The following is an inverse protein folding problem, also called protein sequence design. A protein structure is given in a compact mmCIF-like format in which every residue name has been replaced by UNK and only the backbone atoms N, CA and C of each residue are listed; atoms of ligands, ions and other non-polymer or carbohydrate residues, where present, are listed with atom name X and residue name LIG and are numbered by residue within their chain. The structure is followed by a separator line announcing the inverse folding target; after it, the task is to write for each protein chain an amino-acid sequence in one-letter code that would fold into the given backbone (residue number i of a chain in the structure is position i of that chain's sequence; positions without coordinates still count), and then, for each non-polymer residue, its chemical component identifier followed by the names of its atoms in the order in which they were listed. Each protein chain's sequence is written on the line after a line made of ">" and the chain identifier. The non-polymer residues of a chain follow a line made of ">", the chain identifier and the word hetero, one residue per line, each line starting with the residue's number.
data_IF_170977958410
#
_entry.id   IF_170977958410
#
_cell.length_a   1.000
_cell.length_b   1.000
_cell.length_c   1.000
_cell.angle_alpha   90.00
_cell.angle_beta   90.00
_cell.angle_gamma   90.00
#
_symmetry.space_group_name_H-M   'P 1'
#
loop_
_entity.id
_entity.type
_entity.pdbx_description
1 polymer ?
#
# COMPACT_ATOMS: atom_id res chain seq x y z
N UNK A 1 20.71 32.96 44.85
CA UNK A 1 21.07 31.32 44.92
C UNK A 1 19.97 30.22 45.04
N UNK A 2 19.06 29.62 44.73
CA UNK A 2 17.65 29.20 45.15
C UNK A 2 18.58 27.75 45.64
N UNK A 3 18.95 27.27 46.60
CA UNK A 3 19.98 25.78 47.23
C UNK A 3 18.58 24.63 47.33
N UNK A 4 18.81 24.07 45.86
CA UNK A 4 17.85 22.73 46.13
C UNK A 4 18.12 21.87 46.76
N UNK A 5 17.50 20.77 48.09
CA UNK A 5 17.91 20.37 48.70
C UNK A 5 18.25 19.21 47.60
N UNK A 6 18.91 18.26 48.41
CA UNK A 6 19.78 16.73 48.03
C UNK A 6 18.34 16.03 47.22
N UNK A 7 17.44 15.98 47.73
CA UNK A 7 15.89 15.35 47.84
C UNK A 7 15.55 15.68 47.00
N UNK A 8 15.57 17.01 46.62
CA UNK A 8 15.12 17.66 45.17
C UNK A 8 15.78 17.90 44.33
N UNK A 9 16.90 17.17 44.24
CA UNK A 9 17.56 16.78 43.14
C UNK A 9 17.40 15.92 42.72
N UNK A 10 17.43 14.77 43.22
CA UNK A 10 16.94 13.69 43.47
C UNK A 10 15.92 12.96 43.14
N UNK A 11 14.93 13.80 43.08
CA UNK A 11 13.65 13.72 42.44
C UNK A 11 13.28 13.90 41.46
N UNK A 12 13.75 14.93 40.74
CA UNK A 12 13.90 15.80 39.50
C UNK A 12 14.87 14.86 39.29
N UNK A 13 15.76 14.19 38.91
CA UNK A 13 16.92 13.67 37.85
C UNK A 13 16.07 12.04 38.16
N UNK A 14 15.45 11.44 38.98
CA UNK A 14 14.51 10.49 38.81
C UNK A 14 13.38 10.68 37.59
N UNK A 15 12.46 11.49 37.95
CA UNK A 15 11.27 11.87 36.94
C UNK A 15 11.79 12.10 35.08
N UNK A 16 13.41 12.75 35.20
CA UNK A 16 13.67 13.56 34.04
C UNK A 16 14.65 11.94 33.81
N UNK A 17 14.84 10.83 33.67
CA UNK A 17 15.26 9.16 33.74
C UNK A 17 13.97 8.26 33.18
N UNK A 18 12.89 8.70 34.35
CA UNK A 18 11.44 7.78 33.43
C UNK A 18 11.07 8.40 32.34
N UNK A 19 10.81 9.61 32.80
CA UNK A 19 10.30 10.55 31.14
C UNK A 19 11.40 10.39 29.57
N UNK A 20 12.99 10.63 30.02
CA UNK A 20 13.55 9.84 28.78
C UNK A 20 13.59 8.29 28.38
N UNK A 21 14.03 7.56 29.21
CA UNK A 21 13.49 6.45 29.10
C UNK A 21 12.30 5.75 28.42
N UNK A 22 11.12 6.55 28.72
CA UNK A 22 9.37 5.88 28.46
C UNK A 22 9.54 6.71 26.49
N UNK A 23 10.35 7.86 26.75
CA UNK A 23 10.48 8.43 25.19
C UNK A 23 11.26 7.52 24.19
N UNK A 24 12.14 7.05 24.89
CA UNK A 24 13.04 6.07 24.27
C UNK A 24 12.17 5.32 23.40
N UNK A 25 11.58 4.59 24.83
CA UNK A 25 10.97 3.11 24.64
C UNK A 25 9.22 3.27 23.89
N UNK A 26 8.77 4.59 23.41
CA UNK A 26 7.58 4.48 22.99
C UNK A 26 7.97 5.94 22.07
N UNK A 27 9.17 6.10 21.30
CA UNK A 27 9.33 6.36 20.16
C UNK A 27 8.56 5.35 19.38
N UNK A 28 7.40 5.62 18.96
CA UNK A 28 7.77 4.25 17.80
C UNK A 28 8.73 4.88 16.94
N UNK A 29 8.55 3.78 16.14
CA UNK A 29 9.77 3.23 15.50
C UNK A 29 9.12 4.19 14.51
N UNK A 30 9.31 5.58 14.22
CA UNK A 30 8.53 6.56 13.06
C UNK A 30 9.34 5.80 11.73
N UNK A 31 8.62 4.82 11.32
CA UNK A 31 8.64 4.65 10.04
C UNK A 31 8.09 5.40 9.38
N UNK A 32 8.97 6.37 8.92
CA UNK A 32 7.85 7.57 7.74
C UNK A 32 8.13 6.62 7.16
N UNK A 33 6.99 6.10 6.95
CA UNK A 33 6.44 5.59 5.45
C UNK A 33 5.87 6.95 4.66
N UNK A 34 7.18 7.41 4.50
CA UNK A 34 6.74 8.65 3.10
C UNK A 34 6.32 7.59 2.33
N UNK A 35 4.99 7.15 2.58
CA UNK A 35 3.82 6.98 1.45
C UNK A 35 3.94 8.46 0.08
N UNK A 36 3.70 7.67 -1.01
CA UNK A 36 3.43 8.32 -2.29
C UNK A 36 3.53 9.48 -2.34
N UNK A 37 3.84 11.21 -2.84
CA UNK A 37 3.13 11.76 -2.91
C UNK A 37 2.35 12.83 -3.05
N UNK A 38 0.72 11.68 -2.56
CA UNK A 38 0.05 12.29 -2.18
C UNK A 38 -0.33 12.89 -0.93
N UNK A 39 -0.68 13.98 -0.52
CA UNK A 39 -0.85 14.67 0.63
C UNK A 39 -2.15 14.06 1.81
N UNK A 40 -2.71 14.83 2.33
CA UNK A 40 -3.60 14.81 3.68
C UNK A 40 -4.91 13.84 2.55
N UNK A 41 -4.94 13.80 1.29
CA UNK A 41 -6.27 12.87 0.54
C UNK A 41 -5.40 12.44 -0.54
N UNK A 42 -5.46 11.01 -0.57
CA UNK A 42 -5.09 10.23 -1.49
C UNK A 42 -5.26 10.74 -2.84
N UNK A 43 -5.97 11.09 -3.49
CA UNK A 43 -5.43 11.93 -4.65
C UNK A 43 -4.89 13.02 -5.07
N UNK A 44 -4.41 13.59 -3.98
CA UNK A 44 -3.65 14.82 -4.10
C UNK A 44 -2.53 15.06 -3.66
N UNK A 45 -1.73 14.53 -4.96
CA UNK A 45 -0.03 14.21 -5.29
C UNK A 45 0.44 14.06 -6.35
N UNK A 46 -0.79 13.13 -7.56
CA UNK A 46 -0.14 12.37 -9.05
C UNK A 46 -0.51 13.39 -9.84
N UNK A 47 0.67 14.07 -10.23
CA UNK A 47 0.70 14.78 -11.38
C UNK A 47 0.14 14.01 -12.77
N UNK A 48 0.24 12.56 -12.95
CA UNK A 48 0.12 12.03 -14.06
C UNK A 48 -1.79 12.02 -14.44
N UNK A 49 -2.52 12.36 -13.50
CA UNK A 49 -3.83 12.67 -14.09
C UNK A 49 -4.58 14.05 -13.29
N UNK A 50 -4.56 14.90 -14.13
CA UNK A 50 -5.81 15.58 -13.55
C UNK A 50 -7.32 15.28 -12.99
N UNK A 51 -6.76 14.33 -12.13
CA UNK A 51 -7.95 13.58 -11.45
C UNK A 51 -8.44 14.87 -10.66
N UNK A 52 -10.11 14.64 -10.81
CA UNK A 52 -11.03 15.25 -10.34
C UNK A 52 -11.28 14.40 -9.13
N UNK A 53 -11.00 14.62 -7.80
CA UNK A 53 -11.06 14.40 -6.21
C UNK A 53 -12.13 14.02 -6.18
N UNK A 54 -13.07 13.17 -5.69
CA UNK A 54 -13.90 12.34 -5.40
C UNK A 54 -14.18 12.69 -4.24
N UNK A 55 -15.53 12.91 -3.62
CA UNK A 55 -15.91 13.15 -2.53
C UNK A 55 -15.62 11.46 -1.72
N UNK A 56 -15.24 10.69 -2.37
CA UNK A 56 -15.09 9.64 -1.58
C UNK A 56 -13.23 9.34 -1.32
N UNK A 57 -12.91 10.24 -2.03
CA UNK A 57 -10.82 10.66 -1.78
C UNK A 57 -10.81 11.32 -0.86
N UNK A 58 -11.63 12.54 -0.89
CA UNK A 58 -11.68 13.31 0.58
C UNK A 58 -12.01 12.82 2.26
N UNK A 59 -13.35 11.44 2.04
CA UNK A 59 -13.92 10.97 2.94
C UNK A 59 -12.35 9.72 3.99
N UNK A 60 -11.99 9.20 2.46
CA UNK A 60 -10.71 8.40 3.04
C UNK A 60 -9.73 9.23 3.49
N UNK A 61 -9.42 10.09 3.17
CA UNK A 61 -8.39 10.92 3.88
C UNK A 61 -8.77 11.75 5.29
N UNK A 62 -10.21 11.90 5.40
CA UNK A 62 -10.85 12.55 6.86
C UNK A 62 -10.52 10.88 7.65
N UNK A 63 -11.06 10.09 7.10
CA UNK A 63 -10.79 8.37 8.04
C UNK A 63 -9.27 8.44 8.53
N UNK A 64 -8.99 8.50 7.88
CA UNK A 64 -7.03 8.34 8.01
C UNK A 64 -6.27 9.34 8.95
N UNK A 65 -6.68 10.75 8.90
CA UNK A 65 -6.39 11.60 9.89
C UNK A 65 -6.78 11.59 11.04
N UNK A 66 -8.53 11.13 11.23
CA UNK A 66 -9.15 10.66 12.23
C UNK A 66 -8.43 9.60 13.21
N UNK A 67 -7.76 8.19 12.22
CA UNK A 67 -7.70 7.13 13.00
C UNK A 67 -6.07 7.30 13.81
N UNK A 68 -5.54 8.05 12.74
CA UNK A 68 -3.71 8.89 13.33
C UNK A 68 -3.95 9.67 14.51
N UNK A 69 -5.32 10.18 14.48
CA UNK A 69 -4.94 11.65 15.94
C UNK A 69 -5.88 10.96 16.64
N UNK A 70 -6.95 9.75 16.47
CA UNK A 70 -7.45 8.91 18.02
C UNK A 70 -5.71 7.95 18.61
N UNK A 71 -5.18 7.35 17.93
CA UNK A 71 -3.89 6.62 18.39
C UNK A 71 -3.23 7.48 18.90
N UNK A 72 -2.97 8.79 18.30
CA UNK A 72 -1.80 9.77 19.20
C UNK A 72 -2.55 10.13 20.77
N UNK A 73 -4.06 10.20 20.11
CA UNK A 73 -4.42 10.83 21.82
C UNK A 73 -4.82 9.64 22.53
N UNK A 74 -4.64 8.40 22.35
CA UNK A 74 -4.62 7.21 23.06
C UNK A 74 -3.58 7.17 24.41
N UNK A 75 -2.58 7.64 23.16
CA UNK A 75 -0.55 7.33 23.66
C UNK A 75 -0.64 8.18 24.79
N UNK A 76 -1.05 9.07 24.57
CA UNK A 76 -1.11 10.79 25.19
C UNK A 76 -1.93 10.94 26.60
N UNK A 77 -3.10 10.28 27.08
CA UNK A 77 -3.70 9.30 27.56
C UNK A 77 -3.46 8.86 29.02
N UNK A 78 -2.72 7.86 27.71
CA UNK A 78 -2.01 6.75 29.17
C UNK A 78 -0.77 7.82 29.80
N UNK A 79 0.42 8.89 28.85
CA UNK A 79 0.92 9.47 29.44
C UNK A 79 0.89 10.21 30.67
N UNK A 80 -0.13 10.69 30.57
CA UNK A 80 -1.27 11.53 31.70
C UNK A 80 -1.53 11.20 32.76
N UNK A 81 -2.10 9.87 32.23
CA UNK A 81 -1.83 9.12 33.33
C UNK A 81 -1.16 8.62 34.66
N UNK A 82 0.12 7.93 33.93
CA UNK A 82 1.28 7.06 34.59
C UNK A 82 2.02 8.81 35.47
N UNK A 83 1.77 9.76 34.52
CA UNK A 83 2.93 11.16 34.86
C UNK A 83 2.05 11.18 36.24
N UNK A 84 0.43 11.70 36.16
CA UNK A 84 0.04 11.74 37.63
C UNK A 84 -0.35 10.45 38.58
N UNK A 85 0.47 9.54 38.35
CA UNK A 85 0.54 8.57 39.21
C UNK A 85 1.40 8.79 39.85
N UNK A 86 2.53 8.76 39.21
CA UNK A 86 4.17 8.86 39.80
C UNK A 86 4.14 10.30 40.38
N UNK A 87 3.19 11.14 40.05
CA UNK A 87 3.42 12.84 40.84
C UNK A 87 2.49 12.63 42.16
N UNK A 88 1.72 11.33 42.19
CA UNK A 88 0.61 11.16 43.42
C UNK A 88 1.72 10.68 44.63
N UNK A 89 2.73 9.14 43.91
CA UNK A 89 3.42 8.60 44.61
C UNK A 89 4.30 9.51 45.96
N UNK A 90 4.71 10.25 44.84
CA UNK A 90 6.38 11.41 45.46
C UNK A 90 5.92 12.72 45.83
N UNK A 91 4.46 13.25 46.30
CA UNK A 91 4.08 13.75 46.94
C UNK A 91 3.53 13.78 48.24
N UNK A 92 3.70 12.43 48.81
CA UNK A 92 3.91 11.93 50.44
C UNK A 92 4.11 12.83 51.70
N UNK A 93 3.14 13.63 51.95
CA UNK A 93 3.12 14.65 53.11
C UNK A 93 2.79 16.07 52.16
N UNK A 94 2.38 16.63 51.10
CA UNK A 94 2.03 17.80 50.42
C UNK A 94 0.53 17.71 50.08
N UNK A 95 -0.28 18.23 50.38
CA UNK A 95 -1.52 18.25 50.29
C UNK A 95 -1.37 18.59 49.14
N UNK A 96 -1.31 19.88 48.38
CA UNK A 96 -1.43 20.64 47.36
C UNK A 96 -0.69 20.02 46.15
N UNK A 97 0.43 19.40 46.34
CA UNK A 97 1.07 18.42 45.21
C UNK A 97 -0.10 17.06 45.20
N UNK A 98 -0.71 16.79 45.62
CA UNK A 98 -1.40 15.42 46.44
C UNK A 98 -2.53 16.04 45.10
N UNK A 99 -3.71 17.15 45.16
CA UNK A 99 -4.55 17.52 45.31
C UNK A 99 -4.36 18.07 43.39
N UNK A 100 -3.32 18.37 42.78
CA UNK A 100 -2.42 18.64 42.18
C UNK A 100 -2.52 17.07 40.78
N UNK A 101 -2.10 16.10 41.49
CA UNK A 101 -1.96 15.12 40.44
C UNK A 101 -3.18 14.61 40.80
N UNK A 102 -4.02 14.44 41.81
CA UNK A 102 -6.00 14.18 41.46
C UNK A 102 -6.31 14.65 40.38
N UNK A 103 -6.25 15.83 40.20
CA UNK A 103 -6.80 16.55 39.29
C UNK A 103 -6.42 16.06 37.68
N UNK A 104 -4.71 15.94 37.86
CA UNK A 104 -4.14 15.58 36.63
C UNK A 104 -4.92 14.31 35.97
N UNK A 105 -4.95 13.42 36.98
CA UNK A 105 -5.58 12.20 36.60
C UNK A 105 -6.94 12.50 36.22
N UNK A 106 -7.88 12.82 37.07
CA UNK A 106 -9.04 12.90 36.43
C UNK A 106 -9.22 13.88 34.90
N UNK A 107 -8.70 14.70 34.90
CA UNK A 107 -8.59 15.34 33.38
C UNK A 107 -8.22 14.26 32.81
N UNK A 108 -7.53 13.58 32.81
CA UNK A 108 -6.66 12.70 31.51
C UNK A 108 -8.15 11.66 31.55
N UNK A 109 -8.73 10.83 32.50
CA UNK A 109 -9.89 10.32 32.75
C UNK A 109 -11.12 10.81 31.73
N UNK A 110 -11.27 12.45 31.86
CA UNK A 110 -11.99 12.87 31.05
C UNK A 110 -12.13 13.22 29.66
N UNK A 111 -11.00 12.94 29.55
CA UNK A 111 -10.13 13.14 27.89
C UNK A 111 -10.61 12.26 27.19
N UNK A 112 -10.40 10.62 27.87
CA UNK A 112 -10.96 9.28 27.61
C UNK A 112 -12.54 8.87 27.31
N UNK A 113 -13.21 9.10 28.18
CA UNK A 113 -14.43 9.14 28.22
C UNK A 113 -15.26 10.52 26.93
N UNK A 114 -14.44 11.18 26.92
CA UNK A 114 -14.91 12.22 25.61
C UNK A 114 -14.99 11.66 24.34
N UNK A 115 -13.35 10.68 24.18
CA UNK A 115 -13.10 10.43 23.24
C UNK A 115 -14.21 9.22 22.73
N UNK A 116 -14.44 7.91 23.94
CA UNK A 116 -15.42 7.34 23.67
C UNK A 116 -16.34 7.67 23.43
N UNK A 117 -17.15 8.45 24.01
CA UNK A 117 -18.22 8.83 23.98
C UNK A 117 -18.21 9.99 22.18
N UNK A 118 -17.38 10.27 21.73
CA UNK A 118 -17.58 11.21 20.43
C UNK A 118 -17.45 9.65 19.15
N UNK A 119 -16.67 8.74 19.60
CA UNK A 119 -16.89 7.53 18.59
C UNK A 119 -18.40 6.94 18.94
N UNK A 120 -18.99 6.40 20.08
CA UNK A 120 -20.49 6.58 20.32
C UNK A 120 -21.42 7.11 19.51
N UNK A 121 -21.10 8.34 19.63
CA UNK A 121 -22.38 9.61 19.57
C UNK A 121 -22.14 9.47 17.70
N UNK A 122 -21.20 9.50 17.66
CA UNK A 122 -21.14 9.47 15.88
C UNK A 122 -21.67 8.33 15.32
N UNK A 123 -21.31 7.54 15.66
CA UNK A 123 -21.57 5.73 15.08
C UNK A 123 -23.17 5.44 15.74
N UNK A 124 -23.77 5.78 16.76
CA UNK A 124 -25.01 5.87 16.76
C UNK A 124 -25.96 6.81 16.32
N UNK A 125 -25.40 8.34 15.58
CA UNK A 125 -26.20 9.04 14.74
C UNK A 125 -25.85 8.76 13.31
N UNK A 126 -25.20 8.03 12.82
CA UNK A 126 -24.82 7.69 11.48
C UNK A 126 -25.72 6.11 11.50
N UNK A 127 -25.86 5.23 12.41
CA UNK A 127 -26.82 4.24 12.05
C UNK A 127 -27.83 4.93 12.17
N UNK A 128 -28.39 5.51 13.02
CA UNK A 128 -30.16 6.49 12.83
C UNK A 128 -30.14 6.97 11.45
N UNK A 129 -29.30 7.78 11.07
CA UNK A 129 -29.96 7.90 9.82
C UNK A 129 -29.53 7.42 8.66
N UNK A 130 -28.02 6.67 8.52
CA UNK A 130 -28.63 5.41 7.69
C UNK A 130 -29.28 3.97 7.51
N UNK A 131 -29.94 3.93 8.23
CA UNK A 131 -31.20 3.66 8.46
C UNK A 131 -32.61 3.87 7.87
N UNK A 132 -32.89 4.76 7.98
CA UNK A 132 -33.76 6.29 7.53
C UNK A 132 -34.08 6.95 6.23
N UNK A 133 -32.47 7.02 5.84
CA UNK A 133 -32.35 7.48 4.25
C UNK A 133 -31.39 6.71 3.68
N UNK A 134 -32.23 6.03 2.32
CA UNK A 134 -31.71 5.56 1.94
C UNK A 134 -30.94 5.75 0.34
N UNK A 135 -29.65 6.35 1.61
CA UNK A 135 -28.95 7.50 0.30
C UNK A 135 -27.89 6.88 -0.54
N UNK A 136 -27.68 5.87 -0.35
CA UNK A 136 -27.37 5.01 -1.79
C UNK A 136 -25.29 4.73 -1.47
N UNK A 137 -25.10 5.15 0.01
CA UNK A 137 -23.77 5.17 0.68
C UNK A 137 -23.94 3.95 2.03
N UNK A 138 -23.81 2.37 0.95
CA UNK A 138 -23.64 1.35 1.87
C UNK A 138 -22.70 1.14 3.47
N UNK A 139 -22.91 2.71 4.26
CA UNK A 139 -21.79 2.30 5.27
C UNK A 139 -23.24 2.18 6.73
N UNK A 140 -22.50 1.04 7.30
CA UNK A 140 -22.20 0.34 8.32
C UNK A 140 -22.58 1.27 9.65
N UNK A 141 -20.43 1.64 9.50
CA UNK A 141 -19.95 2.48 10.60
C UNK A 141 -19.33 3.53 9.80
N UNK A 142 -18.94 4.67 10.84
CA UNK A 142 -18.52 6.08 10.00
C UNK A 142 -16.59 5.77 9.94
N UNK A 143 -16.19 4.66 10.21
CA UNK A 143 -14.55 4.45 10.04
C UNK A 143 -14.42 3.45 8.54
N UNK A 144 -15.93 2.66 8.18
CA UNK A 144 -15.92 1.66 7.48
C UNK A 144 -16.28 2.00 6.09
N UNK A 145 -15.84 3.29 5.03
CA UNK A 145 -16.17 3.83 4.01
C UNK A 145 -15.54 2.61 2.65
N UNK A 146 -16.31 1.57 2.51
CA UNK A 146 -16.36 1.19 0.85
C UNK A 146 -16.67 1.98 0.12
N UNK A 147 -15.58 2.74 -0.61
CA UNK A 147 -15.63 3.33 -1.96
C UNK A 147 -15.31 2.83 -2.97
N UNK A 148 -16.81 1.36 -3.31
CA UNK A 148 -16.55 1.34 -4.11
C UNK A 148 -17.14 1.83 -5.36
N UNK A 149 -16.75 1.24 -6.89
CA UNK A 149 -17.03 1.53 -7.98
C UNK A 149 -18.35 1.17 -8.09
N UNK A 150 -19.76 1.63 -7.40
CA UNK A 150 -20.93 1.05 -7.37
C UNK A 150 -21.46 2.59 -7.61
N UNK A 151 -21.58 3.21 -8.88
CA UNK A 151 -22.27 4.00 -9.54
C UNK A 151 -22.87 2.64 -10.52
N UNK A 152 -23.44 1.93 -9.91
CA UNK A 152 -24.31 0.93 -10.42
C UNK A 152 -25.72 0.86 -10.13
N UNK A 153 -26.75 2.37 -10.20
CA UNK A 153 -28.19 2.33 -10.55
C UNK A 153 -28.48 3.60 -10.33
N UNK A 154 -29.03 4.34 -12.04
CA UNK A 154 -30.15 4.63 -11.79
C UNK A 154 -30.02 6.07 -12.50
N UNK A 155 -30.61 6.03 -13.81
CA UNK A 155 -30.95 7.23 -14.85
C UNK A 155 -29.96 7.22 -16.10
N UNK A 156 -29.65 6.58 -17.35
CA UNK A 156 -30.54 6.41 -18.55
C UNK A 156 -30.32 8.11 -18.69
N UNK A 157 -30.68 7.74 -20.43
CA UNK A 157 -30.37 8.67 -21.53
C UNK A 157 -28.98 9.03 -22.08
N UNK A 158 -28.60 8.50 -23.33
CA UNK A 158 -28.45 8.59 -24.67
C UNK A 158 -27.99 10.09 -24.94
N UNK A 159 -26.55 10.44 -25.08
CA UNK A 159 -26.70 11.07 -26.71
C UNK A 159 -25.57 10.42 -27.47
N UNK A 160 -25.24 10.33 -28.67
CA UNK A 160 -23.99 9.82 -29.25
C UNK A 160 -23.77 11.64 -30.10
N UNK A 161 -23.05 11.31 -30.97
CA UNK A 161 -22.29 12.17 -32.26
C UNK A 161 -22.39 13.49 -32.34
N UNK A 162 -20.98 13.90 -32.07
CA UNK A 162 -20.89 15.22 -33.19
C UNK A 162 -19.80 14.82 -34.04
N UNK A 163 -20.23 14.27 -35.15
CA UNK A 163 -19.22 14.79 -35.98
C UNK A 163 -20.41 16.00 -36.95
N UNK A 164 -19.26 17.06 -37.00
CA UNK A 164 -19.89 18.13 -37.69
C UNK A 164 -19.10 18.30 -38.99
N UNK A 165 -19.92 18.00 -39.91
CA UNK A 165 -19.08 18.12 -41.39
C UNK A 165 -19.81 19.43 -42.18
N UNK A 166 -19.12 19.88 -42.74
CA UNK A 166 -19.70 20.84 -43.94
C UNK A 166 -19.01 21.82 -44.70
N UNK A 167 -18.79 21.16 -46.23
CA UNK A 167 -17.89 22.01 -46.74
C UNK A 167 -18.00 21.32 -48.43
N UNK A 168 -18.97 22.20 -49.10
CA UNK A 168 -19.95 20.99 -50.36
C UNK A 168 -18.61 21.61 -51.86
N UNK A 169 -18.43 20.76 -52.64
CA UNK A 169 -18.34 21.30 -54.29
C UNK A 169 -17.65 19.45 -54.45
N UNK A 170 -18.23 19.03 -55.45
CA UNK A 170 -18.80 18.88 -56.75
C UNK A 170 -17.53 18.37 -57.89
N UNK A 171 -17.99 17.39 -58.72
CA UNK A 171 -17.42 16.94 -60.05
C UNK A 171 -15.98 16.29 -59.96
N UNK A 172 -16.05 15.10 -60.54
CA UNK A 172 -14.95 14.14 -61.47
C UNK A 172 -13.86 13.65 -61.27
N UNK A 173 -13.54 12.68 -61.72
CA UNK A 173 -12.45 11.91 -61.67
C UNK A 173 -11.63 12.28 -62.83
N UNK A 174 -10.32 11.74 -63.35
CA UNK A 174 -8.80 11.87 -62.31
C UNK A 174 -8.10 11.87 -64.24
N UNK A 175 -7.05 12.15 -64.14
CA UNK A 175 -5.67 11.60 -63.63
C UNK A 175 -4.14 13.02 -63.66
N UNK A 176 -3.42 12.84 -62.59
CA UNK A 176 -2.04 12.63 -62.91
C UNK A 176 -0.87 13.54 -61.14
N UNK A 177 -0.33 12.41 -61.16
CA UNK A 177 1.24 12.43 -61.55
C UNK A 177 1.56 13.49 -60.51
N UNK A 178 2.54 13.50 -59.20
CA UNK A 178 2.87 14.61 -58.14
C UNK A 178 3.93 13.64 -57.80
N UNK A 179 5.23 13.15 -57.79
CA UNK A 179 5.83 12.99 -56.91
C UNK A 179 6.81 14.03 -55.63
N UNK A 180 7.12 12.77 -54.78
CA UNK A 180 7.74 13.31 -53.54
C UNK A 180 9.25 13.71 -53.60
N UNK A 181 9.51 14.85 -53.64
CA UNK A 181 10.60 15.53 -54.56
C UNK A 181 12.03 16.17 -53.45
N UNK A 182 12.47 14.67 -52.96
CA UNK A 182 13.68 14.86 -52.60
C UNK A 182 14.32 14.19 -53.40
N UNK A 183 16.08 14.66 -53.16
CA UNK A 183 16.68 13.36 -54.11
C UNK A 183 17.14 12.13 -53.37
N UNK A 184 17.38 10.90 -53.97
CA UNK A 184 18.15 9.97 -53.20
C UNK A 184 19.40 10.32 -52.15
N UNK A 185 19.14 9.90 -51.21
CA UNK A 185 20.23 10.27 -49.71
C UNK A 185 19.47 12.07 -48.99
N UNK A 186 18.69 12.48 -49.43
CA UNK A 186 18.06 13.78 -48.36
C UNK A 186 16.54 13.45 -47.85
N UNK A 187 16.53 13.28 -47.19
CA UNK A 187 14.54 13.18 -46.32
C UNK A 187 14.15 14.82 -45.71
N UNK A 188 12.71 14.76 -46.04
CA UNK A 188 12.14 15.75 -45.88
C UNK A 188 12.53 16.42 -44.57
N UNK A 189 13.26 17.91 -44.01
CA UNK A 189 12.84 18.36 -42.95
C UNK A 189 11.64 18.40 -41.96
N UNK A 190 11.81 18.21 -41.02
CA UNK A 190 10.63 18.22 -40.15
C UNK A 190 9.13 19.79 -40.00
N UNK A 191 9.88 20.64 -40.95
CA UNK A 191 8.85 21.50 -41.13
C UNK A 191 8.09 21.72 -42.72
N UNK A 192 8.75 20.51 -42.99
CA UNK A 192 8.36 19.85 -44.78
C UNK A 192 8.50 20.85 -45.36
N UNK A 193 9.40 21.90 -45.99
CA UNK A 193 10.16 23.02 -46.68
C UNK A 193 11.33 23.02 -47.35
N UNK A 194 11.97 21.74 -46.74
CA UNK A 194 13.13 21.43 -47.37
C UNK A 194 13.64 20.28 -47.35
N UNK A 195 14.79 19.64 -48.20
CA UNK A 195 15.51 18.38 -47.62
C UNK A 195 16.50 18.32 -46.93
N UNK A 196 16.82 17.73 -46.27
CA UNK A 196 18.25 17.59 -45.38
C UNK A 196 19.20 16.41 -45.93
N UNK A 197 20.14 16.54 -45.78
CA UNK A 197 21.86 15.59 -46.49
C UNK A 197 21.40 14.13 -44.89
N UNK A 198 21.34 13.20 -45.35
CA UNK A 198 21.38 12.04 -44.65
C UNK A 198 22.59 12.08 -44.31
N UNK A 199 23.04 12.34 -43.60
CA UNK A 199 24.52 11.96 -42.65
C UNK A 199 24.43 11.01 -42.12
N UNK A 200 25.95 10.16 -42.49
CA UNK A 200 25.85 8.76 -41.58
C UNK A 200 26.57 9.42 -40.00
N UNK A 201 25.68 8.63 -39.23
CA UNK A 201 25.38 8.61 -37.60
C UNK A 201 27.40 8.34 -37.71
N UNK A 202 27.75 9.10 -37.22
CA UNK A 202 29.34 9.40 -36.81
C UNK A 202 29.29 8.06 -35.56
N UNK A 203 29.48 7.20 -35.90
CA UNK A 203 30.27 6.45 -34.34
C UNK A 203 30.99 6.98 -33.81
N UNK A 204 30.56 7.84 -33.08
CA UNK A 204 31.48 8.51 -31.38
C UNK A 204 30.77 8.57 -30.39
N UNK A 205 30.39 7.97 -29.27
CA UNK A 205 30.23 8.44 -27.98
C UNK A 205 29.55 7.17 -27.30
N UNK A 206 30.64 6.50 -26.38
CA UNK A 206 30.68 5.47 -25.28
C UNK A 206 29.71 4.82 -25.21
N UNK A 207 29.94 3.38 -25.04
CA UNK A 207 29.51 2.22 -24.97
C UNK A 207 28.14 2.23 -23.38
N UNK A 208 27.12 2.96 -23.20
CA UNK A 208 26.26 2.38 -22.39
C UNK A 208 25.14 1.72 -23.25
N UNK A 209 25.14 0.14 -22.67
CA UNK A 209 24.39 -0.95 -23.49
C UNK A 209 23.03 -0.36 -22.74
N UNK A 210 22.43 -0.23 -23.75
CA UNK A 210 20.78 0.18 -24.29
C UNK A 210 20.41 -1.06 -23.04
N UNK A 211 19.85 -0.30 -21.61
CA UNK A 211 19.22 -1.89 -21.16
C UNK A 211 18.19 -2.53 -22.06
N UNK A 212 18.26 -3.39 -21.92
CA UNK A 212 17.15 -4.88 -22.86
C UNK A 212 15.63 -3.96 -22.64
N UNK A 213 14.52 -4.61 -24.16
CA UNK A 213 14.09 -4.20 -23.91
C UNK A 213 12.94 -4.74 -23.15
N UNK A 214 12.18 -4.24 -22.12
CA UNK A 214 11.75 -5.14 -20.60
C UNK A 214 10.84 -6.31 -20.98
N UNK A 215 11.30 -7.54 -20.40
CA UNK A 215 10.62 -8.86 -21.31
C UNK A 215 9.43 -8.75 -20.46
N UNK A 216 7.86 -8.22 -20.78
CA UNK A 216 6.91 -8.12 -20.59
C UNK A 216 6.08 -9.74 -20.70
N UNK A 217 6.30 -10.45 -21.55
CA UNK A 217 5.78 -11.57 -21.49
C UNK A 217 6.33 -12.68 -20.20
N UNK A 218 7.62 -12.57 -19.42
CA UNK A 218 8.02 -13.09 -18.58
C UNK A 218 7.90 -12.53 -17.37
N UNK A 219 7.73 -10.97 -17.71
CA UNK A 219 7.28 -10.31 -16.70
C UNK A 219 6.16 -9.28 -16.78
N UNK A 220 4.79 -9.35 -16.34
CA UNK A 220 3.54 -9.28 -16.76
C UNK A 220 3.16 -7.75 -16.32
N UNK A 221 3.79 -7.58 -15.03
CA UNK A 221 3.67 -6.14 -13.99
C UNK A 221 4.82 -5.67 -13.83
N UNK A 222 5.92 -5.64 -14.68
CA UNK A 222 7.01 -4.81 -15.42
C UNK A 222 7.01 -3.64 -15.09
N UNK A 223 5.97 -3.58 -16.11
CA UNK A 223 5.51 -2.18 -16.94
C UNK A 223 4.29 -1.46 -16.40
N UNK A 224 4.32 -1.75 -15.30
CA UNK A 224 2.81 -1.84 -13.97
C UNK A 224 3.54 -0.62 -13.16
N UNK A 225 2.57 0.46 -12.68
CA UNK A 225 3.02 0.91 -10.92
C UNK A 225 2.81 -0.23 -10.05
N UNK A 226 3.94 -0.26 -8.84
CA UNK A 226 3.18 -1.48 -7.63
C UNK A 226 1.59 -1.21 -7.02
N UNK A 227 1.18 -0.27 -7.59
CA UNK A 227 -0.23 0.26 -7.21
C UNK A 227 -1.19 -0.73 -8.56
N UNK A 228 -1.10 -0.50 -9.68
CA UNK A 228 -1.61 -1.01 -10.96
C UNK A 228 -1.45 -2.32 -10.72
N UNK A 229 -0.10 -2.93 -10.41
CA UNK A 229 0.19 -4.55 -10.50
C UNK A 229 -0.62 -5.38 -9.20
N UNK A 230 -0.98 -4.32 -8.03
CA UNK A 230 -1.86 -4.86 -7.06
C UNK A 230 -3.05 -4.75 -7.75
N UNK A 231 -3.20 -4.25 -8.10
CA UNK A 231 -4.63 -4.03 -8.31
C UNK A 231 -5.08 -4.95 -9.38
N UNK A 232 -4.25 -5.56 -10.14
CA UNK A 232 -4.17 -6.64 -11.03
C UNK A 232 -4.10 -7.40 -10.84
N UNK A 233 -3.23 -7.98 -10.11
CA UNK A 233 -3.35 -9.86 -9.24
C UNK A 233 -4.63 -9.65 -8.51
N UNK A 234 -5.17 -8.27 -7.37
CA UNK A 234 -6.18 -8.83 -6.95
C UNK A 234 -7.55 -8.74 -8.19
N UNK A 235 -7.34 -7.91 -9.10
CA UNK A 235 -8.66 -8.36 -10.18
C UNK A 235 -8.56 -9.78 -10.79
N UNK A 236 -7.26 -10.24 -11.06
CA UNK A 236 -7.60 -11.69 -11.62
C UNK A 236 -7.99 -12.81 -10.47
N UNK A 237 -7.76 -12.51 -9.39
CA UNK A 237 -8.36 -13.29 -8.15
C UNK A 237 -9.33 -13.09 -7.48
N UNK A 238 -10.15 -11.99 -8.43
CA UNK A 238 -11.50 -11.34 -8.05
C UNK A 238 -12.16 -10.79 -6.41
N UNK A 239 -11.04 -10.22 -6.19
CA UNK A 239 -10.88 -9.80 -4.65
C UNK A 239 -9.94 -10.32 -3.64
N UNK A 240 -9.44 -11.77 -4.18
CA UNK A 240 -9.43 -12.92 -3.36
C UNK A 240 -8.05 -12.55 -2.99
N UNK A 241 -6.59 -12.46 -3.74
CA UNK A 241 -5.68 -11.79 -3.33
C UNK A 241 -5.17 -10.42 -2.44
N UNK A 242 -4.79 -10.13 -1.53
CA UNK A 242 -4.14 -9.06 -0.99
C UNK A 242 -3.21 -9.07 -1.11
N UNK A 243 -2.24 -8.04 -1.05
CA UNK A 243 -0.92 -8.09 -0.93
C UNK A 243 -0.79 -7.35 0.34
N UNK A 244 -0.14 -7.85 1.44
CA UNK A 244 0.24 -7.45 3.28
C UNK A 244 1.88 -6.72 2.76
N UNK A 245 2.38 -5.91 3.08
CA UNK A 245 3.56 -5.07 3.09
C UNK A 245 3.93 -4.56 4.68
N UNK A 246 5.19 -5.10 4.86
CA UNK A 246 5.45 -4.75 6.67
C UNK A 246 5.76 -3.39 6.80
N UNK A 247 6.10 -2.56 5.32
CA UNK A 247 6.48 -1.29 4.81
C UNK A 247 6.11 -1.29 3.30
N UNK A 248 5.67 0.33 3.00
CA UNK A 248 5.94 0.54 1.85
C UNK A 248 6.73 0.22 0.95
N UNK A 249 6.58 -0.45 -0.42
CA UNK A 249 7.78 -1.39 -1.30
C UNK A 249 8.52 -2.66 -0.75
N UNK A 250 8.15 -2.92 1.12
CA UNK A 250 8.43 -4.02 0.82
C UNK A 250 8.42 -5.56 0.54
N UNK A 251 6.80 -5.69 -0.47
CA UNK A 251 6.43 -6.77 -1.34
C UNK A 251 6.35 -5.85 -2.54
N UNK A 252 7.52 -6.09 -3.42
CA UNK A 252 7.35 -5.62 -5.37
C UNK A 252 6.70 -6.92 -5.76
N UNK A 253 5.33 -6.90 -6.44
CA UNK A 253 5.03 -7.49 -6.98
C UNK A 253 5.21 -7.10 -8.71
N UNK A 254 5.83 -6.46 -9.14
CA UNK A 254 5.92 -5.85 -10.31
C UNK A 254 7.07 -7.23 -10.96
N UNK A 255 8.23 -7.28 -10.48
CA UNK A 255 9.29 -7.76 -10.78
C UNK A 255 8.63 -9.40 -10.52
N UNK A 256 7.57 -9.80 -10.32
CA UNK A 256 7.08 -11.30 -10.43
C UNK A 256 7.08 -12.07 -11.82
N UNK A 257 7.22 -13.15 -12.00
CA UNK A 257 7.53 -13.75 -13.31
C UNK A 257 5.94 -14.35 -13.30
N UNK A 258 5.23 -14.06 -14.81
CA UNK A 258 4.22 -14.91 -15.15
C UNK A 258 4.03 -15.68 -14.58
N UNK A 259 4.59 -17.03 -14.33
CA UNK A 259 4.57 -18.04 -13.80
C UNK A 259 3.92 -18.67 -12.32
N UNK A 260 4.68 -17.34 -11.46
CA UNK A 260 4.39 -17.18 -9.98
C UNK A 260 3.60 -16.34 -9.59
N UNK A 261 2.84 -15.62 -10.53
CA UNK A 261 1.78 -14.73 -10.40
C UNK A 261 0.22 -15.76 -11.19
N UNK A 262 0.39 -16.74 -12.19
CA UNK A 262 -0.04 -17.58 -12.64
C UNK A 262 -0.37 -18.67 -11.43
N UNK A 263 0.59 -18.78 -10.81
CA UNK A 263 0.82 -19.82 -9.99
C UNK A 263 -0.25 -19.74 -8.86
N UNK A 264 0.18 -18.48 -8.04
CA UNK A 264 -0.09 -17.78 -7.14
C UNK A 264 -2.02 -17.38 -7.47
N UNK A 265 -2.23 -17.20 -8.32
CA UNK A 265 -4.03 -16.98 -8.85
C UNK A 265 -4.80 -18.23 -8.71
N UNK A 266 -3.80 -19.15 -9.60
CA UNK A 266 -4.71 -20.71 -9.34
C UNK A 266 -4.91 -21.16 -8.00
N UNK A 267 -3.61 -21.05 -6.87
CA UNK A 267 -3.81 -21.62 -5.91
C UNK A 267 -4.73 -20.94 -4.89
N UNK A 268 -5.16 -19.74 -5.10
CA UNK A 268 -5.93 -19.19 -4.58
C UNK A 268 -7.21 -19.43 -5.16
N UNK A 269 -7.84 -20.07 -6.40
CA UNK A 269 -8.87 -20.23 -6.80
C UNK A 269 -9.05 -21.71 -6.27
N UNK A 270 -8.30 -22.43 -6.07
CA UNK A 270 -7.93 -24.06 -5.37
C UNK A 270 -8.60 -23.64 -4.05
N UNK A 271 -8.08 -22.75 -3.04
CA UNK A 271 -8.27 -22.55 -1.66
C UNK A 271 -9.71 -22.49 -1.12
N UNK A 272 -9.90 -21.06 -2.33
CA UNK A 272 -11.32 -20.69 -2.70
C UNK A 272 -12.01 -19.40 -1.26
N UNK A 273 -10.65 -19.45 -0.61
CA UNK A 273 -10.72 -18.07 0.32
C UNK A 273 -9.60 -16.85 0.16
N UNK A 274 -10.04 -16.09 0.89
CA UNK A 274 -8.84 -15.04 0.89
C UNK A 274 -7.64 -15.70 0.73
N UNK A 275 -6.48 -15.32 0.03
CA UNK A 275 -4.87 -15.77 0.34
C UNK A 275 -4.08 -14.59 0.17
N UNK A 276 -3.48 -13.97 1.20
CA UNK A 276 -2.59 -12.87 1.93
C UNK A 276 -1.46 -12.84 1.23
N UNK A 277 -0.81 -12.46 -0.05
CA UNK A 277 0.90 -12.21 -0.38
C UNK A 277 1.67 -11.38 0.66
N UNK A 278 2.75 -12.20 1.71
CA UNK A 278 3.22 -10.91 2.39
C UNK A 278 5.13 -10.83 1.81
N UNK A 279 5.70 -11.53 0.88
CA UNK A 279 6.64 -10.98 0.09
C UNK A 279 6.50 -11.73 -1.11
N UNK A 280 7.38 -11.05 -2.04
CA UNK A 280 7.39 -11.19 -3.47
C UNK A 280 8.92 -11.34 -4.59
N UNK A 281 8.40 -10.54 -5.59
CA UNK A 281 9.91 -10.68 -6.22
C UNK A 281 10.86 -9.16 -5.59
N UNK A 282 11.51 -9.74 -4.43
CA UNK A 282 12.30 -8.60 -3.80
C UNK A 282 13.52 -8.98 -4.10
N UNK A 283 14.52 -8.03 -4.21
CA UNK A 283 16.11 -7.48 -4.81
C UNK A 283 16.84 -7.80 -3.20
N UNK A 284 16.17 -7.61 -1.82
CA UNK A 284 16.67 -7.66 -0.65
C UNK A 284 16.36 -8.54 0.36
N UNK A 285 17.10 -10.15 0.37
CA UNK A 285 15.86 -10.80 1.33
C UNK A 285 16.71 -12.00 1.80
N UNK A 286 16.36 -12.85 2.61
CA UNK A 286 17.69 -13.82 2.61
C UNK A 286 17.27 -15.36 2.21
N UNK A 287 16.62 -15.52 0.73
CA UNK A 287 17.02 -16.11 0.21
C UNK A 287 17.44 -15.67 -1.54
N UNK A 288 18.09 -14.88 -1.41
CA UNK A 288 18.33 -14.12 -2.76
C UNK A 288 19.40 -14.95 -3.86
N UNK A 289 20.08 -16.10 -3.72
CA UNK A 289 20.94 -16.72 -3.93
C UNK A 289 20.14 -17.92 -5.11
N UNK A 290 20.08 -18.38 -6.25
CA UNK A 290 20.01 -19.54 -7.31
C UNK A 290 18.69 -19.09 -8.12
N UNK A 291 18.55 -19.95 -9.21
CA UNK A 291 17.61 -19.24 -10.17
C UNK A 291 16.37 -19.56 -9.43
N UNK A 292 15.71 -20.35 -9.04
CA UNK A 292 14.78 -19.89 -8.37
C UNK A 292 14.45 -19.14 -7.03
N UNK A 293 14.25 -17.83 -6.96
CA UNK A 293 14.70 -17.16 -5.84
C UNK A 293 13.74 -16.12 -6.04
N UNK A 294 13.48 -15.13 -4.56
CA UNK A 294 13.40 -13.51 -4.53
C UNK A 294 12.98 -12.60 -5.77
N UNK A 295 14.53 -12.61 -5.69
CA UNK A 295 15.04 -11.63 -6.77
C UNK A 295 14.91 -11.75 -7.95
N UNK A 296 15.04 -13.67 -8.74
CA UNK A 296 14.40 -13.52 -9.99
C UNK A 296 12.69 -14.11 -9.97
N UNK A 297 11.84 -13.46 -9.15
CA UNK A 297 10.47 -13.41 -9.63
C UNK A 297 10.11 -14.70 -9.27
N UNK A 298 10.84 -15.97 -8.49
CA UNK A 298 10.01 -17.43 -9.07
C UNK A 298 9.72 -17.66 -7.39
N UNK A 299 9.49 -16.56 -6.74
CA UNK A 299 9.30 -17.13 -5.47
C UNK A 299 8.11 -15.99 -4.60
N UNK A 300 7.09 -16.66 -4.48
CA UNK A 300 6.27 -15.79 -3.05
C UNK A 300 5.68 -16.22 -1.88
N UNK A 301 5.50 -15.53 -1.13
CA UNK A 301 5.42 -15.89 0.45
C UNK A 301 4.03 -15.68 0.64
N UNK A 302 3.57 -16.37 1.38
CA UNK A 302 1.72 -16.55 1.67
C UNK A 302 1.53 -16.81 3.20
N UNK A 303 0.80 -15.80 3.34
CA UNK A 303 0.26 -15.89 5.08
C UNK A 303 0.30 -17.12 5.73
N UNK A 304 0.22 -17.55 6.44
CA UNK A 304 0.41 -18.64 7.46
C UNK A 304 -1.02 -19.06 8.02
N UNK A 305 -2.16 -18.51 7.53
CA UNK A 305 -3.66 -18.48 7.76
C UNK A 305 -3.98 -20.04 7.57
N UNK A 306 -5.30 -20.49 9.08
CA UNK A 306 -5.39 -21.86 8.82
C UNK A 306 -6.22 -22.21 7.87
N UNK A 307 -6.90 -21.72 6.79
CA UNK A 307 -7.25 -21.94 5.19
C UNK A 307 -6.47 -22.39 4.52
N UNK A 308 -4.96 -21.57 4.08
CA UNK A 308 -3.75 -22.12 3.84
C UNK A 308 -3.41 -23.44 4.27
N UNK A 309 -2.82 -22.98 5.11
CA UNK A 309 -2.35 -24.48 6.18
C UNK A 309 -3.20 -26.08 5.79
N UNK A 310 -4.68 -26.06 6.32
CA UNK A 310 -5.32 -26.91 5.93
C UNK A 310 -5.42 -27.38 4.67
N UNK A 311 -5.51 -26.14 3.75
CA UNK A 311 -5.35 -26.77 1.97
C UNK A 311 -3.96 -27.35 1.60
N UNK A 312 -2.74 -26.80 2.14
CA UNK A 312 -1.55 -27.32 1.49
C UNK A 312 -1.45 -28.79 2.62
N UNK A 313 -1.65 -28.90 3.39
CA UNK A 313 -1.22 -29.67 4.73
C UNK A 313 -1.90 -31.14 4.07
N UNK A 314 -3.32 -30.98 3.53
CA UNK A 314 -4.19 -31.77 3.45
C UNK A 314 -4.19 -32.24 1.89
N UNK A 315 -3.86 -31.61 0.93
CA UNK A 315 -3.59 -31.72 -0.62
C UNK A 315 -2.05 -32.14 -1.29
N UNK A 316 -1.10 -31.65 -0.57
CA UNK A 316 0.02 -31.97 -1.17
C UNK A 316 0.64 -32.36 -0.70
N UNK A 317 1.91 -33.22 -1.68
CA UNK A 317 2.91 -34.04 -1.13
C UNK A 317 3.86 -33.72 -0.35
N UNK A 318 4.00 -34.12 0.83
CA UNK A 318 5.44 -33.74 1.90
C UNK A 318 6.43 -34.31 1.43
N UNK A 319 7.66 -33.75 1.61
CA UNK A 319 8.50 -33.96 0.17
C UNK A 319 9.87 -33.99 1.46
N UNK A 320 9.45 -33.60 2.41
CA UNK A 320 10.73 -34.02 3.76
C UNK A 320 10.78 -32.22 4.17
N UNK A 321 12.16 -31.90 4.50
CA UNK A 321 12.99 -30.68 5.07
C UNK A 321 13.24 -29.88 4.53
N UNK A 322 13.40 -28.57 4.16
CA UNK A 322 14.80 -27.91 3.75
C UNK A 322 16.12 -28.11 4.01
N UNK A 323 17.16 -27.82 3.82
CA UNK A 323 18.57 -28.29 4.48
C UNK A 323 18.98 -27.23 5.29
N UNK A 324 18.60 -25.73 4.72
CA UNK A 324 19.27 -24.54 6.07
C UNK A 324 18.56 -24.37 6.65
N UNK A 325 16.99 -24.10 6.59
CA UNK A 325 16.50 -23.49 8.12
C UNK A 325 15.33 -24.66 8.68
N UNK A 326 15.64 -25.91 7.62
CA UNK A 326 14.33 -26.73 8.38
C UNK A 326 13.11 -26.64 8.23
N UNK A 327 12.55 -25.65 7.13
CA UNK A 327 10.93 -25.88 6.73
C UNK A 327 10.30 -27.02 6.26
N UNK A 328 9.35 -27.09 6.70
CA UNK A 328 8.43 -28.48 5.98
C UNK A 328 7.92 -28.20 4.66
N UNK A 329 8.82 -29.36 3.92
CA UNK A 329 8.33 -29.33 2.35
C UNK A 329 7.17 -30.01 2.01
N UNK A 330 6.29 -29.08 1.34
CA UNK A 330 5.25 -29.30 0.17
C UNK A 330 5.11 -29.39 -1.23
N UNK A 331 4.71 -30.67 -1.78
CA UNK A 331 5.02 -30.24 -3.63
C UNK A 331 3.54 -30.51 -3.61
N UNK A 332 3.19 -29.61 -4.82
CA UNK A 332 1.57 -29.98 -5.63
C UNK A 332 1.98 -30.51 -6.60
N UNK A 333 1.03 -30.49 -7.76
CA UNK A 333 1.31 -31.37 -8.96
C UNK A 333 1.99 -31.17 -9.98
N UNK A 334 2.44 -29.86 -10.13
CA UNK A 334 2.67 -29.07 -10.84
C UNK A 334 4.28 -29.40 -10.90
N UNK A 335 4.87 -29.72 -9.58
CA UNK A 335 5.98 -29.32 -9.13
C UNK A 335 6.58 -28.42 -8.43
N UNK A 336 5.13 -27.53 -7.94
CA UNK A 336 5.70 -26.09 -7.00
C UNK A 336 5.96 -26.38 -5.57
N UNK A 337 7.10 -26.08 -4.98
CA UNK A 337 7.67 -26.17 -3.69
C UNK A 337 7.05 -25.47 -2.74
N UNK A 338 6.37 -25.45 -1.96
CA UNK A 338 5.67 -24.96 -0.28
C UNK A 338 6.27 -25.30 0.73
N UNK A 339 7.24 -24.18 1.63
CA UNK A 339 7.77 -24.58 2.01
C UNK A 339 7.63 -23.99 3.27
N UNK A 340 7.46 -24.18 4.37
CA UNK A 340 6.78 -23.88 6.09
C UNK A 340 7.52 -23.55 6.59
N UNK A 341 7.98 -22.14 6.61
CA UNK A 341 8.85 -21.50 7.73
C UNK A 341 8.00 -20.55 8.83
N UNK A 342 8.11 -21.70 9.87
CA UNK A 342 7.95 -21.06 11.03
C UNK A 342 8.64 -20.39 12.14
N UNK A 343 8.21 -19.27 12.65
CA UNK A 343 9.02 -17.87 13.46
C UNK A 343 8.24 -17.19 13.85
N UNK A 344 8.64 -15.91 14.11
CA UNK A 344 8.40 -14.29 14.46
C UNK A 344 7.05 -14.51 13.18
N UNK A 345 7.22 -14.37 12.19
CA UNK A 345 6.39 -13.91 10.92
C UNK A 345 6.48 -15.67 10.24
N UNK A 346 5.66 -16.32 10.95
CA UNK A 346 5.18 -17.56 9.94
C UNK A 346 4.86 -17.25 8.93
N UNK A 347 5.07 -17.93 7.61
CA UNK A 347 4.40 -17.89 6.20
C UNK A 347 4.85 -19.50 5.58
N UNK A 348 4.29 -19.31 4.37
CA UNK A 348 4.72 -20.37 3.36
C UNK A 348 5.56 -19.92 2.15
N UNK A 349 6.72 -19.78 2.21
CA UNK A 349 7.71 -19.66 1.29
C UNK A 349 7.59 -20.69 0.32
N UNK A 350 7.12 -20.00 -1.30
CA UNK A 350 6.12 -20.95 -2.30
C UNK A 350 7.11 -20.57 -3.19
N UNK A 351 7.94 -21.72 -3.87
CA UNK A 351 8.58 -21.73 -5.54
C UNK A 351 7.77 -21.89 -6.63
N UNK A 352 7.31 -21.11 -7.67
CA UNK A 352 6.74 -21.96 -8.74
C UNK A 352 8.03 -21.68 -9.28
N UNK A 353 7.96 -22.56 -10.43
CA UNK A 353 8.74 -23.30 -11.60
C UNK A 353 8.15 -23.06 -13.46
#
# INVERSE_FOLDING_TARGET
>A
MKTYSRADLFKKTILFLLLSFFVFSISPNFTYAAKDTGGLVPCAGDSTYANRCTLCDLLVGIRDIVAWGKNILIILAILAIVIGAIMYIISAGDSGAMESAKNVIKQALWGVVIVLGAWLIVNTVLWLFAKKADLGIGVTNWYDFQCGSSATTGGDEIYPDTEVGGGTDDDTTPPSDGTDGCPDGQSPSDDGMSCVPDTPSVDDEDDVEEPAPLDLDNYPFSGMSESEARAELSRLSNGKIAVWESSPGATNIRDMRKSSIDGVVAFQKEVGQKVTVTGAAEADGPHKEGDYSHANGYKVDIDDTPAVNDYIEKKYTPIGYRKDDGAKLYQDSKGNVYAKEIGKNSHWDVTYK
#
